data_IF_772385303114
#
_entry.id   IF_772385303114
#
_cell.length_a   1.000
_cell.length_b   1.000
_cell.length_c   1.000
_cell.angle_alpha   90.00
_cell.angle_beta   90.00
_cell.angle_gamma   90.00
#
_symmetry.space_group_name_H-M   'P 1'
#
loop_
_entity.id
_entity.type
_entity.pdbx_description
1 polymer ?
#
# COMPACT_ATOMS: atom_id res chain seq x y z
N UNK A 1 -19.20 -2.27 -4.05
CA UNK A 1 -17.69 -1.29 -4.17
C UNK A 1 -16.88 -0.85 -3.46
N UNK A 2 -15.87 -0.86 -2.65
CA UNK A 2 -15.04 -0.66 -1.73
C UNK A 2 -14.03 0.77 -2.31
N UNK A 3 -13.72 1.78 -1.13
CA UNK A 3 -13.06 2.67 -1.43
C UNK A 3 -11.52 2.28 -1.99
N UNK A 4 -11.33 0.84 -1.49
CA UNK A 4 -9.92 -0.14 -1.69
C UNK A 4 -10.02 -0.28 -3.33
N UNK A 5 -11.21 -1.03 -3.69
CA UNK A 5 -11.13 -1.33 -5.14
C UNK A 5 -11.05 0.12 -6.23
N UNK A 6 -11.58 0.73 -5.94
CA UNK A 6 -11.90 2.14 -6.67
C UNK A 6 -10.85 2.84 -6.94
N UNK A 7 -10.09 3.07 -5.88
CA UNK A 7 -8.63 3.18 -5.82
C UNK A 7 -7.88 2.57 -7.00
N UNK A 8 -7.73 1.58 -6.25
CA UNK A 8 -6.68 0.26 -7.00
C UNK A 8 -8.04 -0.53 -7.51
N UNK A 9 -8.40 -0.43 -8.83
CA UNK A 9 -9.30 -1.46 -9.56
C UNK A 9 -8.12 -2.46 -10.36
N UNK A 10 -8.97 -3.48 -10.40
CA UNK A 10 -8.79 -5.00 -10.64
C UNK A 10 -6.70 -4.78 -11.67
N UNK A 11 -6.71 -4.43 -12.72
CA UNK A 11 -6.34 -3.98 -13.80
C UNK A 11 -5.09 -3.37 -13.14
N UNK A 12 -5.14 -2.29 -12.36
CA UNK A 12 -4.17 -1.22 -11.77
C UNK A 12 -3.33 -2.61 -10.63
N UNK A 13 -4.27 -3.16 -10.01
CA UNK A 13 -3.78 -4.13 -9.09
C UNK A 13 -3.01 -5.28 -9.87
N UNK A 14 -3.56 -6.20 -11.03
CA UNK A 14 -2.55 -6.98 -11.80
C UNK A 14 -1.43 -6.44 -12.02
N UNK A 15 -1.31 -5.06 -12.87
CA UNK A 15 0.22 -4.48 -12.88
C UNK A 15 0.87 -4.24 -12.25
N UNK A 16 0.74 -3.84 -10.78
CA UNK A 16 1.31 -3.28 -9.22
C UNK A 16 1.70 -5.06 -8.84
N UNK A 17 0.90 -5.77 -8.93
CA UNK A 17 1.25 -7.89 -8.82
C UNK A 17 2.84 -8.08 -9.50
N UNK A 18 2.90 -7.81 -10.55
CA UNK A 18 4.26 -7.88 -11.47
C UNK A 18 5.67 -7.19 -11.30
N UNK A 19 5.50 -5.81 -10.44
CA UNK A 19 6.23 -5.48 -9.94
C UNK A 19 7.10 -5.08 -8.24
N UNK A 20 6.13 -5.25 -7.70
CA UNK A 20 6.01 -5.41 -6.22
C UNK A 20 6.70 -6.75 -5.83
N UNK A 21 7.94 -6.18 -4.70
CA UNK A 21 8.82 -7.07 -4.31
C UNK A 21 8.23 -7.87 -3.29
N UNK A 22 8.15 -9.47 -3.22
CA UNK A 22 7.65 -10.13 -2.27
C UNK A 22 7.77 -9.87 -0.54
N UNK A 23 7.03 -9.64 0.09
CA UNK A 23 6.76 -9.42 1.52
C UNK A 23 8.16 -9.96 2.20
N UNK A 24 9.25 -9.57 2.80
CA UNK A 24 10.34 -9.97 3.23
C UNK A 24 9.54 -11.01 4.58
N UNK A 25 9.98 -12.34 4.62
CA UNK A 25 10.07 -13.41 5.46
C UNK A 25 10.75 -13.07 6.95
N UNK A 26 9.97 -13.22 7.53
CA UNK A 26 10.14 -13.44 9.16
C UNK A 26 10.48 -14.61 9.48
N UNK A 27 12.35 -14.51 9.95
CA UNK A 27 12.74 -16.17 10.62
C UNK A 27 12.05 -16.23 11.76
N UNK A 28 12.26 -15.23 13.03
CA UNK A 28 11.19 -15.99 13.86
C UNK A 28 9.53 -15.88 13.93
N UNK A 29 9.03 -15.94 13.19
CA UNK A 29 7.71 -16.07 13.07
C UNK A 29 6.91 -15.04 13.68
N UNK A 30 5.91 -14.63 14.43
CA UNK A 30 5.03 -14.02 15.22
C UNK A 30 4.67 -12.55 14.76
N UNK A 31 4.16 -11.64 15.27
CA UNK A 31 3.73 -10.49 15.19
C UNK A 31 2.47 -10.35 14.85
N UNK A 32 1.97 -9.05 14.04
CA UNK A 32 0.77 -8.51 13.81
C UNK A 32 1.11 -9.13 12.04
N UNK A 33 -0.18 -9.72 11.46
CA UNK A 33 0.25 -9.52 10.33
C UNK A 33 -0.03 -8.36 9.62
N UNK A 34 0.92 -8.42 8.34
CA UNK A 34 1.09 -7.77 7.82
C UNK A 34 -0.60 -7.50 7.07
N UNK A 35 -0.94 -5.54 6.60
CA UNK A 35 -1.81 -5.17 5.86
C UNK A 35 -1.73 -5.78 4.23
N UNK A 36 -2.81 -6.24 3.53
CA UNK A 36 -2.34 -6.11 2.71
C UNK A 36 -2.21 -5.07 1.56
N UNK A 37 -1.41 -5.51 0.53
CA UNK A 37 -0.85 -4.49 0.03
C UNK A 37 -1.67 -3.97 -1.35
N UNK A 38 -2.68 -4.58 -1.48
CA UNK A 38 -4.00 -3.67 -2.49
C UNK A 38 -4.24 -2.55 -1.15
N UNK A 39 -4.64 -2.55 -0.16
CA UNK A 39 -5.51 -1.65 0.75
C UNK A 39 -3.95 -0.55 0.99
N UNK A 40 -2.67 -0.90 1.06
CA UNK A 40 -1.77 -0.16 1.38
C UNK A 40 -1.47 0.92 0.07
N UNK A 41 -1.83 0.30 -1.07
CA UNK A 41 -1.52 0.93 -2.30
C UNK A 41 -3.36 1.50 -2.34
N UNK A 42 -3.85 1.64 -2.17
CA UNK A 42 -5.23 2.66 -2.50
C UNK A 42 -5.08 3.48 -1.09
N UNK A 43 -4.20 2.99 -0.14
CA UNK A 43 -4.12 4.38 1.16
C UNK A 43 -2.97 5.21 0.67
N UNK A 44 -1.66 4.99 -0.26
CA UNK A 44 -0.88 5.55 -0.38
C UNK A 44 -1.60 6.64 -2.01
N UNK A 45 -2.61 5.68 -2.70
CA UNK A 45 -3.13 6.03 -3.99
C UNK A 45 -3.69 7.56 -3.11
N UNK A 46 -4.49 7.95 -2.39
CA UNK A 46 -5.69 8.22 -1.80
C UNK A 46 -4.88 9.99 -1.29
N UNK A 47 -3.55 9.35 -0.55
CA UNK A 47 -2.82 10.52 -0.20
C UNK A 47 -2.18 10.99 -1.36
N UNK A 48 -1.95 10.20 -2.16
CA UNK A 48 -1.19 11.21 -2.71
C UNK A 48 -2.14 11.98 -4.05
N UNK A 49 -3.56 11.91 -4.08
CA UNK A 49 -4.67 12.60 -4.89
C UNK A 49 -4.97 13.54 -3.91
N UNK A 50 -5.33 13.14 -2.56
CA UNK A 50 -6.18 14.24 -2.13
C UNK A 50 -5.17 15.40 -1.29
N UNK A 51 -3.89 14.82 -1.61
CA UNK A 51 -3.04 15.82 -0.81
C UNK A 51 -2.61 16.01 0.72
N UNK A 52 -3.56 15.13 1.55
CA UNK A 52 -3.46 15.13 2.66
C UNK A 52 -2.30 14.33 3.21
N UNK A 53 -1.62 14.53 4.59
CA UNK A 53 -0.89 13.79 5.18
C UNK A 53 -0.94 12.61 5.62
N UNK A 54 0.36 11.97 5.36
CA UNK A 54 0.19 10.37 5.85
C UNK A 54 -0.39 10.26 7.86
N UNK A 55 -0.52 11.70 8.11
CA UNK A 55 -1.60 11.39 9.65
C UNK A 55 -2.58 11.83 9.35
N UNK A 56 -2.79 12.54 8.42
CA UNK A 56 -4.61 12.19 8.47
C UNK A 56 -4.96 11.04 6.94
N UNK A 57 -4.52 10.19 7.35
CA UNK A 57 -5.08 8.96 6.42
C UNK A 57 -6.25 8.21 7.04
N UNK A 58 -7.61 8.23 6.74
CA UNK A 58 -8.21 7.39 7.35
C UNK A 58 -8.34 6.58 7.55
N UNK A 59 -7.72 5.90 8.74
CA UNK A 59 -6.67 4.04 8.75
C UNK A 59 -8.46 3.26 8.15
N UNK A 60 -9.14 3.54 9.15
CA UNK A 60 -10.70 2.84 9.34
C UNK A 60 -11.31 2.41 7.83
N UNK A 61 -11.16 3.18 6.47
CA UNK A 61 -11.52 3.18 5.46
C UNK A 61 -10.65 2.55 4.73
N UNK A 62 -9.57 2.21 4.87
CA UNK A 62 -8.19 1.27 4.04
C UNK A 62 -7.83 -0.05 5.01
N UNK A 63 -7.53 0.29 6.26
CA UNK A 63 -6.72 -0.46 7.24
C UNK A 63 -6.01 -0.37 8.08
N UNK A 64 -4.51 0.29 7.08
CA UNK A 64 -2.99 0.60 7.12
C UNK A 64 -3.15 1.98 7.95
N UNK A 65 -2.24 2.14 8.69
CA UNK A 65 -2.08 3.59 9.44
C UNK A 65 -1.35 3.97 8.28
N UNK A 66 -1.55 6.10 8.64
CA UNK A 66 -0.81 6.44 8.12
C UNK A 66 0.97 5.73 7.92
N UNK A 67 1.11 5.60 8.97
CA UNK A 67 2.90 5.30 9.08
C UNK A 67 3.23 3.96 8.60
N UNK A 68 2.16 3.29 8.63
CA UNK A 68 2.20 1.62 7.84
C UNK A 68 2.04 1.81 6.26
N UNK A 69 1.37 2.87 5.62
CA UNK A 69 1.44 3.09 4.46
C UNK A 69 2.70 4.24 3.62
N UNK A 70 2.60 4.75 4.33
CA UNK A 70 4.42 5.26 4.57
C UNK A 70 5.62 5.11 4.14
N UNK A 71 5.81 3.64 5.67
CA UNK A 71 6.88 2.52 5.11
C UNK A 71 6.84 1.95 4.03
N UNK A 72 5.68 1.48 3.68
CA UNK A 72 5.50 0.50 2.66
C UNK A 72 5.62 1.65 1.44
N UNK A 73 5.12 2.56 1.18
CA UNK A 73 5.52 3.98 -0.12
C UNK A 73 7.14 3.99 0.46
N UNK A 74 8.12 4.00 0.82
CA UNK A 74 9.02 3.68 1.06
C UNK A 74 9.64 3.00 0.48
N UNK A 75 9.88 1.99 0.74
CA UNK A 75 10.26 0.44 0.38
C UNK A 75 9.89 0.02 -0.69
N UNK A 76 8.83 0.22 -1.33
CA UNK A 76 8.50 0.43 -2.79
C UNK A 76 8.93 1.52 -3.57
N UNK A 77 9.31 2.47 -3.16
CA UNK A 77 9.93 3.47 -3.28
C UNK A 77 11.82 3.08 -4.10
N UNK A 78 11.98 2.79 -2.64
CA UNK A 78 13.34 1.97 -3.05
C UNK A 78 13.59 0.60 -3.92
N UNK A 79 12.78 -0.18 -3.94
CA UNK A 79 12.52 -1.03 -4.97
C UNK A 79 12.50 -0.78 -6.28
N UNK A 80 12.13 0.66 -6.82
CA UNK A 80 11.51 1.08 -8.06
C UNK A 80 10.46 0.96 -8.56
N UNK A 81 9.19 0.32 -8.00
CA UNK A 81 8.46 -0.04 -7.94
C UNK A 81 7.24 1.14 -8.85
N UNK A 82 7.53 2.45 -8.64
CA UNK A 82 6.40 3.46 -9.42
C UNK A 82 6.81 3.64 -10.68
N UNK A 83 8.23 3.15 -10.52
CA UNK A 83 8.82 3.23 -12.21
C UNK A 83 9.07 1.94 -13.02
N UNK A 84 8.62 1.34 -12.62
CA UNK A 84 7.93 -0.63 -13.54
C UNK A 84 6.79 -0.22 -13.55
N UNK A 85 5.80 0.74 -13.64
CA UNK A 85 4.44 0.67 -12.83
C UNK A 85 3.87 1.47 -14.71
#
# INVERSE_FOLDING_TARGET
MGIVERLVPDELWELFQRVVPEAPSRPQGGGRRRHGDREVLAAIVFVATSGCTWQQLPSASFGPSGATAHRRFSEWSKARVWAKL
#
